data_IF_401211359694
#
_entry.id   IF_401211359694
#
_cell.length_a   1.000
_cell.length_b   1.000
_cell.length_c   1.000
_cell.angle_alpha   90.00
_cell.angle_beta   90.00
_cell.angle_gamma   90.00
#
_symmetry.space_group_name_H-M   'P 1'
#
loop_
_entity.id
_entity.type
_entity.pdbx_description
1 polymer ?
#
# COMPACT_ATOMS: atom_id res chain seq x y z
N UNK A 1 -26.34 -22.12 -8.55
CA UNK A 1 -24.41 -22.47 -9.37
C UNK A 1 -24.09 -20.99 -9.55
N UNK A 2 -23.52 -20.24 -9.05
CA UNK A 2 -22.18 -19.25 -9.19
C UNK A 2 -21.13 -19.58 -9.83
N UNK A 3 -20.72 -19.69 -11.10
CA UNK A 3 -19.89 -20.20 -11.96
C UNK A 3 -18.60 -18.34 -11.44
N UNK A 4 -18.00 -18.58 -10.73
CA UNK A 4 -17.02 -17.44 -10.55
C UNK A 4 -16.73 -17.65 -11.75
N UNK A 5 -16.10 -16.66 -13.12
CA UNK A 5 -15.20 -16.69 -13.48
C UNK A 5 -13.95 -16.26 -13.50
N UNK A 6 -13.25 -16.79 -12.87
CA UNK A 6 -11.72 -16.10 -12.94
C UNK A 6 -11.13 -15.69 -13.83
N UNK A 7 -10.88 -14.52 -14.44
CA UNK A 7 -10.69 -13.75 -16.11
C UNK A 7 -9.61 -14.18 -15.93
N UNK A 8 -8.73 -15.06 -16.39
CA UNK A 8 -7.10 -14.97 -16.66
C UNK A 8 -6.70 -13.51 -16.89
N UNK A 9 -5.95 -13.00 -16.21
CA UNK A 9 -5.62 -11.57 -16.71
C UNK A 9 -4.43 -12.07 -17.75
N UNK A 10 -4.74 -11.93 -19.27
CA UNK A 10 -3.37 -11.85 -20.52
C UNK A 10 -3.14 -10.63 -20.61
N UNK A 11 -2.96 -9.93 -20.19
CA UNK A 11 -2.56 -8.57 -20.27
C UNK A 11 -0.92 -8.34 -19.72
N UNK A 12 -0.03 -8.21 -20.55
CA UNK A 12 1.68 -7.10 -19.53
C UNK A 12 1.59 -6.85 -19.36
N UNK A 13 2.56 -6.03 -17.96
CA UNK A 13 2.31 -5.16 -17.51
C UNK A 13 2.42 -4.14 -18.34
N UNK A 14 3.27 -4.32 -19.27
CA UNK A 14 3.58 -2.76 -20.50
C UNK A 14 2.52 -2.47 -21.05
N UNK A 15 1.54 -3.79 -21.26
CA UNK A 15 0.29 -3.29 -21.77
C UNK A 15 -0.80 -2.25 -21.16
N UNK A 16 -0.53 -2.69 -19.95
CA UNK A 16 -1.25 -2.20 -18.84
C UNK A 16 -1.26 -0.20 -18.71
N UNK A 17 0.53 -0.58 -18.58
CA UNK A 17 0.93 0.92 -18.62
C UNK A 17 0.86 1.88 -20.03
N UNK A 18 0.44 1.02 -21.28
CA UNK A 18 -0.19 1.67 -22.35
C UNK A 18 -1.12 2.27 -21.73
N UNK A 19 -2.26 1.64 -21.74
CA UNK A 19 -3.60 1.82 -21.44
C UNK A 19 -3.83 3.10 -20.75
N UNK A 20 -3.19 2.94 -19.49
CA UNK A 20 -2.64 4.17 -18.31
C UNK A 20 -2.30 5.35 -19.49
N UNK A 21 -1.30 5.23 -20.49
CA UNK A 21 -0.67 6.67 -21.16
C UNK A 21 -1.68 6.72 -21.67
N UNK A 22 -2.52 5.84 -22.75
CA UNK A 22 -3.67 6.29 -23.93
C UNK A 22 -5.03 6.62 -23.04
N UNK A 23 -5.22 6.49 -21.48
CA UNK A 23 -6.27 6.65 -21.06
C UNK A 23 -7.49 6.18 -21.38
N UNK A 24 -7.19 4.65 -21.97
CA UNK A 24 -8.06 3.27 -22.21
C UNK A 24 -8.28 2.65 -20.82
N UNK A 25 -7.54 2.73 -19.69
CA UNK A 25 -6.81 1.95 -18.37
C UNK A 25 -8.69 1.30 -17.68
N UNK A 26 -9.18 2.19 -17.83
CA UNK A 26 -10.64 2.13 -16.96
C UNK A 26 -11.49 1.11 -17.97
N UNK A 27 -11.12 0.41 -19.26
CA UNK A 27 -11.78 -0.11 -19.93
C UNK A 27 -11.46 -1.60 -19.63
N UNK A 28 -9.92 -2.35 -19.35
CA UNK A 28 -9.74 -3.23 -19.41
C UNK A 28 -8.82 -3.48 -17.92
N UNK A 29 -8.55 -2.32 -17.20
CA UNK A 29 -8.96 -2.61 -15.43
C UNK A 29 -10.07 -2.09 -14.61
N UNK A 30 -10.84 -2.79 -13.92
CA UNK A 30 -11.32 -2.52 -12.83
C UNK A 30 -10.71 -2.48 -11.65
N UNK A 31 -11.45 -1.59 -10.85
CA UNK A 31 -11.39 -2.15 -9.18
C UNK A 31 -11.61 -2.78 -8.92
N UNK A 32 -11.06 -3.73 -8.29
CA UNK A 32 -11.10 -4.89 -7.35
C UNK A 32 -10.38 -6.18 -8.01
N UNK A 33 -9.99 -5.75 -9.10
CA UNK A 33 -9.54 -6.99 -10.13
C UNK A 33 -7.77 -7.20 -9.77
N UNK A 34 -7.56 -8.70 -9.64
CA UNK A 34 -6.63 -9.07 -8.84
C UNK A 34 -5.73 -9.60 -9.95
N UNK A 35 -4.13 -9.37 -9.58
CA UNK A 35 -3.08 -9.56 -11.15
C UNK A 35 -2.18 -10.37 -9.81
N UNK A 36 -2.17 -11.83 -10.10
CA UNK A 36 -1.02 -12.53 -9.65
C UNK A 36 -0.06 -12.09 -9.52
N UNK A 37 0.59 -12.05 -8.73
CA UNK A 37 2.45 -11.61 -8.63
C UNK A 37 3.30 -13.17 -8.12
N UNK A 38 4.31 -13.37 -8.23
CA UNK A 38 5.22 -14.33 -7.54
C UNK A 38 6.69 -13.39 -7.53
N UNK A 39 7.33 -13.20 -6.31
CA UNK A 39 8.19 -12.61 -5.79
C UNK A 39 9.48 -13.49 -5.97
N UNK A 40 10.95 -12.76 -6.36
CA UNK A 40 11.95 -13.58 -7.19
C UNK A 40 12.62 -14.32 -6.23
N UNK A 41 12.00 -14.52 -4.82
CA UNK A 41 12.35 -15.55 -3.64
C UNK A 41 10.82 -16.48 -3.89
N UNK A 42 10.22 -16.29 -4.91
CA UNK A 42 9.22 -17.59 -4.98
C UNK A 42 8.16 -17.37 -3.82
N UNK A 43 8.04 -16.46 -3.44
CA UNK A 43 6.50 -15.75 -2.62
C UNK A 43 5.73 -15.43 -3.62
N UNK A 44 4.53 -16.13 -3.53
CA UNK A 44 3.38 -15.64 -4.11
C UNK A 44 2.52 -15.13 -3.96
N UNK A 45 1.93 -13.99 -4.19
CA UNK A 45 0.85 -12.94 -3.97
C UNK A 45 0.30 -12.41 -5.07
N UNK A 46 -0.87 -11.53 -4.70
CA UNK A 46 -1.29 -10.76 -5.88
C UNK A 46 -1.26 -9.15 -5.45
N UNK A 47 -1.88 -8.48 -6.51
CA UNK A 47 -2.08 -6.73 -6.26
C UNK A 47 -3.27 -6.89 -6.84
N UNK A 48 -4.09 -5.63 -6.06
CA UNK A 48 -5.58 -5.28 -6.57
C UNK A 48 -5.14 -4.12 -6.93
N UNK A 49 -5.89 -3.99 -8.47
CA UNK A 49 -6.50 -2.78 -8.72
C UNK A 49 -7.52 -1.70 -8.17
N UNK A 50 -6.82 -0.35 -7.86
CA UNK A 50 -7.86 0.57 -7.42
C UNK A 50 -7.95 1.97 -7.89
N UNK A 51 -8.64 3.03 -7.62
CA UNK A 51 -8.43 4.18 -8.37
C UNK A 51 -8.93 5.42 -7.00
N UNK A 52 -8.37 6.43 -6.96
CA UNK A 52 -8.76 7.47 -5.96
C UNK A 52 -9.70 8.19 -7.07
N UNK A 53 -10.30 9.06 -6.04
CA UNK A 53 -11.28 10.20 -6.34
C UNK A 53 -10.83 10.64 -7.84
N UNK A 54 -9.86 11.09 -8.36
CA UNK A 54 -9.08 11.76 -9.55
C UNK A 54 -9.45 10.58 -10.99
N UNK A 55 -9.18 9.26 -10.42
CA UNK A 55 -9.42 8.00 -11.66
C UNK A 55 -8.02 7.95 -11.36
N UNK A 56 -7.05 8.09 -10.97
CA UNK A 56 -5.69 7.59 -10.68
C UNK A 56 -5.48 6.53 -10.38
N UNK A 57 -4.89 5.29 -11.21
CA UNK A 57 -4.96 4.10 -10.58
C UNK A 57 -3.33 3.80 -9.78
N UNK A 58 -4.00 2.65 -8.74
CA UNK A 58 -3.47 2.45 -7.85
C UNK A 58 -2.83 0.83 -7.65
N UNK A 59 -2.36 -0.10 -7.82
CA UNK A 59 -1.89 -1.24 -7.10
C UNK A 59 -1.59 -1.30 -5.78
N UNK A 60 -2.49 -2.39 -4.89
CA UNK A 60 -2.17 -2.47 -3.48
C UNK A 60 -2.47 -3.97 -3.73
N UNK A 61 -1.34 -4.52 -2.64
CA UNK A 61 -0.84 -5.99 -2.26
C UNK A 61 -2.54 -6.54 -1.48
N UNK A 62 -2.59 -7.34 -2.34
CA UNK A 62 -4.46 -7.77 -1.68
C UNK A 62 -4.02 -8.67 0.16
N UNK A 63 -2.66 -9.07 0.25
CA UNK A 63 -2.27 -9.45 1.03
C UNK A 63 -1.10 -9.05 1.88
N UNK A 64 -1.01 -8.92 3.10
CA UNK A 64 0.33 -8.95 3.60
C UNK A 64 1.63 -9.82 3.22
N UNK A 65 2.50 -9.19 2.75
CA UNK A 65 3.72 -10.26 2.84
C UNK A 65 4.45 -11.14 3.97
N UNK A 66 4.73 -11.98 3.31
CA UNK A 66 5.30 -13.34 4.14
C UNK A 66 6.32 -12.98 5.83
N UNK A 67 7.05 -11.53 5.69
CA UNK A 67 8.21 -11.25 6.61
C UNK A 67 7.50 -9.81 6.99
N UNK A 68 7.01 -9.97 8.41
CA UNK A 68 6.39 -8.66 8.89
C UNK A 68 7.74 -7.67 9.30
N UNK A 69 7.51 -6.15 9.21
CA UNK A 69 8.51 -5.70 9.72
C UNK A 69 8.25 -4.68 10.90
N UNK A 70 8.72 -3.70 11.07
CA UNK A 70 8.80 -2.49 12.06
C UNK A 70 9.09 -1.47 11.35
N UNK A 71 8.27 -0.25 11.63
CA UNK A 71 8.30 1.05 10.84
C UNK A 71 9.81 1.71 11.57
N UNK A 72 10.68 1.69 12.52
CA UNK A 72 11.52 2.01 13.06
C UNK A 72 11.99 0.91 13.96
N UNK A 73 13.30 0.95 14.24
CA UNK A 73 14.18 -0.29 15.38
C UNK A 73 13.39 0.10 16.60
N UNK A 74 13.36 1.52 16.88
CA UNK A 74 13.19 2.08 18.09
C UNK A 74 11.82 2.94 18.39
N UNK A 75 11.09 3.18 19.47
CA UNK A 75 9.89 4.02 19.44
C UNK A 75 10.40 5.61 18.84
N UNK A 76 10.42 5.97 17.95
CA UNK A 76 10.18 6.90 16.86
C UNK A 76 9.62 6.80 15.98
N UNK A 77 8.61 8.33 15.61
CA UNK A 77 8.60 8.77 14.18
C UNK A 77 8.98 9.83 13.77
N UNK A 78 10.16 10.15 14.11
CA UNK A 78 11.22 11.29 13.58
C UNK A 78 11.39 10.89 11.75
N UNK A 79 11.15 12.26 11.38
CA UNK A 79 11.31 12.11 10.13
C UNK A 79 9.97 11.16 9.37
N UNK A 80 8.87 11.11 9.74
CA UNK A 80 7.72 10.81 9.43
C UNK A 80 7.97 9.67 8.03
N UNK A 81 7.17 8.87 7.36
CA UNK A 81 7.52 8.12 6.36
C UNK A 81 8.91 8.45 5.72
N UNK A 82 9.14 9.27 5.09
CA UNK A 82 10.58 9.37 4.58
C UNK A 82 11.88 9.14 5.33
N UNK A 83 11.32 9.44 6.72
CA UNK A 83 12.94 8.92 7.54
C UNK A 83 12.80 7.49 8.15
N UNK A 84 11.67 7.02 7.74
CA UNK A 84 11.27 5.73 8.28
C UNK A 84 12.20 4.01 7.94
N UNK A 85 12.49 3.38 8.38
CA UNK A 85 12.95 2.34 8.05
C UNK A 85 12.56 0.94 7.44
N UNK A 86 10.73 1.41 7.51
CA UNK A 86 10.06 0.44 6.75
C UNK A 86 10.27 1.53 4.97
N UNK A 87 10.78 2.43 4.93
CA UNK A 87 10.63 2.86 3.45
C UNK A 87 11.66 2.66 3.12
N UNK A 88 13.26 2.67 3.65
CA UNK A 88 14.17 1.60 3.40
C UNK A 88 13.80 0.30 2.46
N UNK A 89 13.13 -0.68 3.65
CA UNK A 89 12.78 -2.01 3.59
C UNK A 89 11.88 -2.21 2.28
N UNK A 90 10.74 -1.44 1.79
CA UNK A 90 10.56 -1.17 0.28
C UNK A 90 11.26 -1.41 -0.78
N UNK A 91 12.41 -0.65 -0.98
CA UNK A 91 13.40 -0.77 -1.46
C UNK A 91 13.96 -2.26 -1.81
N UNK A 92 14.17 -3.07 -0.57
CA UNK A 92 14.39 -4.35 -0.92
C UNK A 92 13.33 -5.23 -1.62
N UNK A 93 12.28 -4.83 -1.31
CA UNK A 93 10.73 -5.37 -1.58
C UNK A 93 11.01 -5.20 -3.18
N UNK A 94 11.19 -3.99 -3.48
CA UNK A 94 11.13 -3.42 -4.98
C UNK A 94 12.13 -4.56 -5.59
N UNK A 95 13.41 -4.51 -5.35
CA UNK A 95 14.43 -5.54 -5.57
C UNK A 95 13.85 -7.38 -5.98
N UNK A 96 12.84 -8.04 -4.98
CA UNK A 96 12.39 -8.55 -5.19
C UNK A 96 11.17 -9.34 -6.51
N UNK A 97 10.28 -7.67 -7.13
CA UNK A 97 9.31 -8.07 -8.32
C UNK A 97 10.06 -8.30 -8.90
N UNK A 98 9.37 -9.23 -10.19
CA UNK A 98 9.55 -9.31 -10.95
C UNK A 98 9.86 -8.18 -11.69
N UNK A 99 10.69 -8.78 -12.87
CA UNK A 99 11.52 -7.30 -13.96
C UNK A 99 10.66 -6.64 -15.00
N UNK A 100 9.42 -6.94 -15.52
CA UNK A 100 8.64 -6.48 -16.07
C UNK A 100 7.75 -5.73 -15.45
N UNK A 101 7.47 -5.87 -14.31
CA UNK A 101 6.36 -5.06 -13.64
C UNK A 101 7.59 -3.81 -12.17
N UNK A 102 8.62 -4.52 -12.67
CA UNK A 102 9.71 -3.31 -12.00
C UNK A 102 9.85 -2.25 -13.24
N UNK A 103 9.77 -2.66 -14.46
CA UNK A 103 9.77 -2.00 -15.50
C UNK A 103 9.05 -0.44 -15.41
N UNK A 104 7.35 -0.89 -15.11
CA UNK A 104 6.42 -0.12 -15.19
C UNK A 104 6.50 0.62 -14.25
N UNK A 105 6.64 0.56 -13.18
CA UNK A 105 6.70 1.45 -11.87
C UNK A 105 6.99 2.69 -11.98
N UNK A 106 5.71 3.61 -11.79
CA UNK A 106 6.26 5.02 -11.38
C UNK A 106 6.74 5.50 -10.39
N UNK A 107 7.81 6.57 -10.05
CA UNK A 107 8.01 7.39 -8.99
C UNK A 107 7.18 7.68 -8.76
N UNK A 108 6.04 8.04 -7.10
CA UNK A 108 5.41 8.28 -6.36
C UNK A 108 6.15 9.61 -5.60
N UNK A 109 5.60 11.09 -5.66
CA UNK A 109 6.30 11.68 -5.39
C UNK A 109 5.42 11.67 -4.11
N UNK A 110 5.84 11.86 -2.65
CA UNK A 110 5.12 11.51 -1.33
C UNK A 110 5.24 12.89 -0.28
N UNK A 111 4.31 13.73 0.17
CA UNK A 111 4.58 14.91 0.81
C UNK A 111 3.60 14.84 2.22
N UNK A 112 3.99 14.85 3.24
CA UNK A 112 3.89 14.36 4.61
C UNK A 112 3.90 15.39 5.44
N UNK A 113 3.23 15.92 6.06
CA UNK A 113 3.21 16.71 7.25
C UNK A 113 2.90 16.35 8.66
N UNK A 114 3.64 16.16 9.61
CA UNK A 114 3.86 15.52 10.68
C UNK A 114 4.51 16.61 11.81
N UNK A 115 3.65 16.64 12.74
CA UNK A 115 3.85 17.76 14.28
C UNK A 115 4.65 19.18 13.33
N UNK A 116 3.88 19.43 12.34
CA UNK A 116 4.15 21.13 11.84
C UNK A 116 5.61 20.97 11.11
N UNK A 117 5.99 20.02 10.56
CA UNK A 117 7.37 19.70 9.69
C UNK A 117 6.74 19.07 8.87
N UNK A 118 7.25 19.38 7.30
CA UNK A 118 7.18 18.66 5.82
C UNK A 118 8.21 18.12 5.95
N UNK A 119 7.95 16.34 5.55
CA UNK A 119 8.53 15.62 4.80
C UNK A 119 8.50 15.02 3.11
N UNK A 120 8.99 14.97 2.87
CA UNK A 120 8.82 14.47 0.98
C UNK A 120 9.93 13.33 1.00
N UNK A 121 9.51 12.67 0.08
CA UNK A 121 9.93 11.31 -0.40
C UNK A 121 9.81 11.13 -2.03
N UNK A 122 10.25 10.51 -2.79
CA UNK A 122 10.09 9.97 -3.77
C UNK A 122 10.03 8.41 -3.75
N UNK A 123 9.01 7.76 -4.25
CA UNK A 123 9.30 6.21 -3.59
C UNK A 123 8.59 5.07 -4.82
N UNK A 124 9.18 3.99 -5.13
CA UNK A 124 8.52 2.93 -6.21
C UNK A 124 7.25 1.92 -5.55
N UNK A 125 7.69 1.96 -4.29
CA UNK A 125 6.57 1.10 -3.53
C UNK A 125 6.74 2.06 -1.98
N UNK A 126 5.39 2.17 -1.62
CA UNK A 126 4.79 2.24 -0.41
C UNK A 126 4.19 2.56 0.53
N UNK A 127 4.07 2.28 1.64
CA UNK A 127 2.76 1.95 2.71
C UNK A 127 1.56 3.01 2.28
N UNK A 128 0.44 2.90 2.50
CA UNK A 128 -0.72 3.52 1.99
C UNK A 128 -1.06 4.56 3.51
N UNK A 129 -1.33 5.64 3.23
CA UNK A 129 -1.65 6.27 4.15
C UNK A 129 -3.17 6.10 5.14
N UNK A 130 -3.26 6.50 6.06
CA UNK A 130 -5.07 6.76 6.70
C UNK A 130 -5.97 6.96 5.81
N UNK A 131 -5.74 8.25 5.08
CA UNK A 131 -6.71 8.48 4.40
C UNK A 131 -7.02 7.90 3.05
N UNK A 132 -6.36 7.19 2.28
CA UNK A 132 -6.30 6.42 1.39
C UNK A 132 -6.76 4.77 1.83
N UNK A 133 -6.79 4.55 3.16
CA UNK A 133 -7.80 3.48 3.41
C UNK A 133 -9.23 3.73 4.16
N UNK A 134 -8.66 5.14 4.65
CA UNK A 134 -9.95 5.56 5.78
C UNK A 134 -11.08 6.46 5.19
N UNK A 135 -11.00 7.26 4.24
CA UNK A 135 -11.18 8.29 4.00
C UNK A 135 -10.89 9.61 4.69
N UNK A 136 -10.31 9.39 5.74
CA UNK A 136 -10.25 10.49 6.71
C UNK A 136 -8.65 10.26 7.67
N UNK A 137 -8.01 11.47 7.62
CA UNK A 137 -6.67 11.24 8.95
C UNK A 137 -7.42 11.67 10.44
N UNK A 138 -7.73 10.28 10.97
CA UNK A 138 -7.83 9.69 12.19
C UNK A 138 -6.76 10.48 13.71
N UNK A 139 -5.64 10.20 13.14
CA UNK A 139 -4.43 10.01 14.04
C UNK A 139 -3.61 10.76 13.48
N UNK A 140 -3.26 10.40 12.10
CA UNK A 140 -2.23 11.45 11.73
C UNK A 140 -2.42 13.20 11.24
N UNK A 141 -1.57 13.54 10.82
CA UNK A 141 -1.79 14.83 10.41
C UNK A 141 -2.64 14.35 8.54
N UNK A 142 -3.13 15.33 8.44
CA UNK A 142 -3.86 14.94 6.71
C UNK A 142 -3.15 15.28 5.72
N UNK A 143 -2.52 14.47 4.73
CA UNK A 143 -2.18 14.74 3.59
C UNK A 143 -2.47 15.48 2.40
N UNK A 144 -2.02 16.17 1.50
CA UNK A 144 -2.63 16.93 0.85
C UNK A 144 -2.80 16.45 -0.73
N UNK A 145 -4.00 16.23 -1.11
CA UNK A 145 -3.89 15.84 -2.32
C UNK A 145 -4.13 13.90 -2.42
N UNK A 146 -4.44 13.60 -1.14
CA UNK A 146 -4.95 11.92 -1.29
C UNK A 146 -6.30 12.37 -0.64
N UNK A 147 -6.44 10.85 -1.05
CA UNK A 147 -8.15 10.45 -0.97
C UNK A 147 -8.48 9.01 -0.88
N UNK A 148 -9.44 8.33 -0.38
CA UNK A 148 -9.56 7.42 -0.31
C UNK A 148 -9.45 6.63 -1.22
N UNK A 149 -9.27 5.50 -1.32
CA UNK A 149 -8.89 4.37 -2.80
C UNK A 149 -9.67 3.49 -2.47
N UNK A 150 -10.90 3.85 -3.82
CA UNK A 150 -12.14 3.34 -4.02
C UNK A 150 -12.64 1.46 -3.54
N UNK A 151 -11.39 0.65 -3.25
CA UNK A 151 -11.38 -0.06 -2.59
C UNK A 151 -11.68 -0.20 -0.88
N UNK A 152 -11.63 0.39 -0.80
CA UNK A 152 -11.37 0.32 1.22
C UNK A 152 -12.85 1.02 1.51
N UNK A 153 -14.21 0.92 1.10
CA UNK A 153 -15.23 0.81 1.67
C UNK A 153 -15.67 0.46 3.47
N UNK A 154 -15.71 -0.40 3.43
CA UNK A 154 -16.16 -1.00 4.46
C UNK A 154 -14.68 -1.61 5.33
N UNK A 155 -15.21 -2.05 6.66
CA UNK A 155 -14.50 -2.74 7.74
C UNK A 155 -13.22 -3.68 6.87
N UNK A 156 -14.36 -4.84 5.99
CA UNK A 156 -14.21 -5.83 5.83
C UNK A 156 -13.18 -5.64 4.39
N UNK A 157 -13.18 -5.01 3.62
CA UNK A 157 -12.46 -4.34 2.65
C UNK A 157 -11.17 -4.19 3.53
N UNK A 158 -10.74 -3.75 4.29
CA UNK A 158 -9.21 -3.54 5.25
C UNK A 158 -8.74 -4.36 5.65
N UNK A 159 -9.01 -5.65 6.06
CA UNK A 159 -9.09 -6.88 6.48
C UNK A 159 -7.77 -7.19 5.32
N UNK A 160 -6.93 -7.52 5.97
CA UNK A 160 -5.35 -8.56 5.16
C UNK A 160 -5.28 -9.50 5.73
N UNK A 161 -4.89 -10.88 5.24
CA UNK A 161 -4.39 -11.77 6.15
C UNK A 161 -2.72 -12.18 5.56
N UNK A 162 -2.21 -12.98 6.28
CA UNK A 162 -0.49 -13.15 6.07
C UNK A 162 -0.45 -15.07 6.14
N UNK A 163 0.31 -15.01 4.93
CA UNK A 163 0.42 -16.58 4.59
C UNK A 163 0.58 -17.47 5.80
N UNK A 164 -0.20 -18.60 6.24
CA UNK A 164 0.30 -19.27 7.25
C UNK A 164 0.09 -18.62 9.00
N UNK A 165 -0.34 -17.70 8.41
CA UNK A 165 -0.90 -16.78 9.86
C UNK A 165 -2.78 -16.59 10.11
N UNK A 166 -3.19 -16.28 8.97
CA UNK A 166 -4.41 -15.76 8.79
C UNK A 166 -4.70 -14.51 8.81
N UNK A 167 -5.56 -13.41 9.59
CA UNK A 167 -5.72 -12.24 9.47
C UNK A 167 -4.69 -11.53 9.98
N UNK A 168 -4.29 -10.50 9.72
CA UNK A 168 -2.79 -9.96 10.18
C UNK A 168 -2.98 -8.37 10.14
N UNK A 169 -2.32 -7.46 11.67
CA UNK A 169 -2.26 -6.09 11.42
C UNK A 169 -1.31 -5.98 10.35
N UNK A 170 -1.41 -4.73 9.89
CA UNK A 170 -0.45 -3.92 8.53
C UNK A 170 -0.43 -2.84 8.80
N UNK A 171 0.72 -1.96 8.55
CA UNK A 171 1.16 -1.01 8.76
C UNK A 171 0.52 0.22 7.45
N UNK A 172 0.27 1.32 7.98
CA UNK A 172 0.37 2.21 7.24
C UNK A 172 1.75 3.40 7.55
N UNK A 173 1.45 4.24 6.09
CA UNK A 173 2.82 5.00 6.15
C UNK A 173 2.68 6.10 7.47
N UNK A 174 1.50 6.92 7.75
CA UNK A 174 1.11 7.56 8.57
C UNK A 174 1.59 7.73 9.96
N UNK A 175 2.16 8.70 10.66
CA UNK A 175 3.01 9.09 11.71
C UNK A 175 1.68 9.73 12.57
N UNK A 176 1.28 9.32 13.60
CA UNK A 176 0.29 9.63 14.62
C UNK A 176 0.93 11.34 14.93
N UNK A 177 -0.16 12.20 14.69
CA UNK A 177 -0.20 13.48 15.05
C UNK A 177 0.42 13.56 16.83
N UNK A 178 1.01 14.53 17.36
CA UNK A 178 0.86 14.81 18.28
C UNK A 178 2.05 13.34 19.42
N UNK A 179 2.51 12.98 18.64
CA UNK A 179 3.21 11.78 19.17
C UNK A 179 4.72 11.27 18.59
N UNK A 180 5.77 11.03 19.34
CA UNK A 180 6.92 11.16 18.86
C UNK A 180 7.68 9.71 18.42
N UNK A 181 6.78 8.42 18.39
CA UNK A 181 7.17 6.99 18.17
C UNK A 181 5.87 6.07 17.70
N UNK A 182 5.02 6.84 17.43
CA UNK A 182 3.92 5.50 16.99
C UNK A 182 3.33 6.30 14.98
N UNK A 183 2.88 5.08 14.37
CA UNK A 183 2.49 5.23 13.33
C UNK A 183 0.92 4.29 13.25
N UNK A 184 0.08 4.70 12.25
CA UNK A 184 -0.98 4.24 12.09
C UNK A 184 -0.91 3.03 11.47
N UNK A 185 -1.53 1.91 11.85
CA UNK A 185 -1.94 0.62 11.39
C UNK A 185 -3.22 0.45 11.42
N UNK A 186 -3.79 -0.77 10.84
CA UNK A 186 -5.18 -1.47 10.40
C UNK A 186 -5.22 -2.77 11.06
N UNK A 187 -6.56 -3.13 11.74
CA UNK A 187 -6.72 -4.18 13.00
C UNK A 187 -6.71 -5.21 11.98
N UNK A 188 -6.56 -6.42 12.47
CA UNK A 188 -7.70 -7.69 12.12
C UNK A 188 -9.15 -7.34 11.52
N UNK A 189 -9.38 -6.60 12.45
CA UNK A 189 -10.86 -6.40 12.14
C UNK A 189 -11.27 -5.30 10.93
N UNK A 190 -10.32 -4.40 10.23
CA UNK A 190 -10.19 -3.32 9.87
C UNK A 190 -10.46 -2.13 9.86
N UNK A 191 -10.29 -2.21 11.52
CA UNK A 191 -10.85 -1.49 12.17
C UNK A 191 -8.91 -0.09 12.17
N UNK A 192 -9.10 1.22 12.98
CA UNK A 192 -7.46 1.73 13.04
C UNK A 192 -7.06 1.84 14.47
N UNK A 193 -5.39 2.22 14.59
CA UNK A 193 -4.78 1.76 15.97
C UNK A 193 -3.88 2.68 15.53
N UNK A 194 -3.04 2.62 16.34
CA UNK A 194 -1.50 3.96 16.37
C UNK A 194 -0.64 2.84 17.68
N UNK A 195 0.25 1.90 16.94
CA UNK A 195 1.21 1.12 17.69
C UNK A 195 2.20 2.23 18.09
N UNK A 196 2.97 1.50 18.82
CA UNK A 196 4.90 1.89 18.79
C UNK A 196 5.66 1.55 17.39
N UNK A 197 5.88 2.10 17.00
CA UNK A 197 6.85 1.87 15.24
C UNK A 197 8.04 0.75 15.73
N UNK A 198 8.13 0.72 16.83
CA UNK A 198 9.14 -0.97 16.68
C UNK A 198 8.32 -2.42 16.97
N UNK A 199 7.01 -2.44 16.70
CA UNK A 199 6.57 -3.37 16.36
C UNK A 199 6.93 -3.99 15.05
N UNK A 200 6.91 -5.27 14.95
CA UNK A 200 6.31 -5.62 13.70
C UNK A 200 5.18 -5.81 12.84
N UNK A 201 4.94 -5.78 12.16
CA UNK A 201 3.23 -6.12 11.72
C UNK A 201 3.53 -6.50 9.98
N UNK A 202 2.16 -6.52 9.66
CA UNK A 202 1.95 -7.19 8.02
C UNK A 202 2.82 -5.76 7.23
N UNK A 203 2.80 -6.24 6.22
CA UNK A 203 3.52 -5.37 5.19
C UNK A 203 2.87 -5.49 3.59
N UNK A 204 2.07 -4.03 3.15
CA UNK A 204 1.17 -4.66 2.31
C UNK A 204 1.50 -3.17 1.55
N UNK A 205 2.41 -3.33 0.67
CA UNK A 205 2.50 -1.82 -0.35
C UNK A 205 1.47 -1.78 -1.64
N UNK A 206 1.76 -0.42 -1.86
CA UNK A 206 1.11 0.02 -2.82
C UNK A 206 1.74 0.75 -3.73
N UNK A 207 1.83 0.74 -4.92
CA UNK A 207 2.49 1.47 -6.16
C UNK A 207 1.67 2.25 -7.24
N UNK A 208 1.94 3.05 -8.11
CA UNK A 208 1.82 3.28 -9.03
C UNK A 208 2.10 2.45 -10.79
N UNK A 209 1.97 2.48 -11.74
CA UNK A 209 2.19 2.15 -13.08
C UNK A 209 1.94 3.59 -14.01
#
# INVERSE_FOLDING_TARGET
MFIATTTTFESSWAALKQAVADGSIREVLHSKDKIPVTLKNGEKTAVVATYDETGKLFFVFDNCLRDPYYMNPRFTNGGAWAGSKMREYMKKIYDMLPDDLQAVIETTHIVQTHNGQTYESDDKLFLLSEEQVFGTARYSDPETGVSQLDIFKTERDRVKEREGVGTEWWWLRSPRSGSSGTFVRVYTSGGVNNPSASYSYGVAPGFCI
#
